data_IF_723134751544
#
_entry.id   IF_723134751544
#
_cell.length_a   1.000
_cell.length_b   1.000
_cell.length_c   1.000
_cell.angle_alpha   90.00
_cell.angle_beta   90.00
_cell.angle_gamma   90.00
#
_symmetry.space_group_name_H-M   'P 1'
#
loop_
_entity.id
_entity.type
_entity.pdbx_description
1 polymer ?
#
# COMPACT_ATOMS: atom_id res chain seq x y z
N UNK A 1 27.33 49.10 -23.48
CA UNK A 1 26.35 48.51 -22.68
C UNK A 1 26.67 46.91 -22.36
N UNK A 2 26.03 46.73 -20.65
CA UNK A 2 27.12 45.60 -20.00
C UNK A 2 25.78 44.61 -20.20
N UNK A 3 25.60 43.30 -20.44
CA UNK A 3 24.97 42.81 -20.06
C UNK A 3 24.32 41.81 -19.17
N UNK A 4 23.50 41.20 -18.63
CA UNK A 4 23.13 40.74 -17.17
C UNK A 4 24.44 39.80 -16.83
N UNK A 5 25.05 39.93 -15.60
CA UNK A 5 25.87 38.56 -15.54
C UNK A 5 24.55 37.87 -13.86
N UNK A 6 24.34 36.50 -14.83
CA UNK A 6 23.62 35.73 -14.35
C UNK A 6 24.85 34.92 -13.32
N UNK A 7 24.08 34.78 -11.66
CA UNK A 7 24.95 33.78 -10.25
C UNK A 7 25.38 32.16 -10.98
N UNK A 8 26.34 31.93 -11.18
CA UNK A 8 26.79 30.22 -11.34
C UNK A 8 26.44 29.76 -10.03
N UNK A 9 25.20 28.75 -9.34
CA UNK A 9 25.71 28.02 -8.20
C UNK A 9 27.04 27.61 -8.06
N UNK A 10 27.88 27.66 -7.10
CA UNK A 10 28.81 27.03 -6.37
C UNK A 10 29.11 25.72 -6.23
N UNK A 11 29.76 25.07 -7.18
CA UNK A 11 29.71 23.87 -7.09
C UNK A 11 29.76 23.08 -5.74
N UNK A 12 30.18 23.58 -4.80
CA UNK A 12 30.20 23.01 -3.33
C UNK A 12 29.16 22.90 -3.11
N UNK A 13 27.70 23.67 -3.05
CA UNK A 13 26.51 23.05 -2.83
C UNK A 13 25.92 21.83 -3.55
N UNK A 14 26.35 21.56 -4.60
CA UNK A 14 25.43 20.39 -5.18
C UNK A 14 26.64 19.45 -4.95
N UNK A 15 27.61 19.22 -4.62
CA UNK A 15 28.33 18.68 -4.02
C UNK A 15 27.75 17.71 -2.47
N UNK A 16 27.57 18.65 -1.15
CA UNK A 16 26.81 18.43 -0.31
C UNK A 16 25.77 17.97 -0.66
N UNK A 17 24.37 18.78 -1.06
CA UNK A 17 23.54 17.63 -1.45
C UNK A 17 23.33 16.30 -2.39
N UNK A 18 24.11 16.05 -3.22
CA UNK A 18 24.60 15.01 -3.40
C UNK A 18 25.29 14.09 -2.76
N UNK A 19 26.17 14.67 -1.64
CA UNK A 19 26.81 13.60 -0.36
C UNK A 19 25.27 13.39 0.85
N UNK A 20 24.61 14.07 0.76
CA UNK A 20 23.78 13.63 1.64
C UNK A 20 22.76 13.08 1.43
N UNK A 21 22.30 12.71 -0.10
CA UNK A 21 21.61 11.81 -0.72
C UNK A 21 21.72 10.56 -1.03
N UNK A 22 23.10 10.25 -1.09
CA UNK A 22 24.09 8.98 -1.13
C UNK A 22 24.14 8.91 0.30
N UNK A 23 24.11 9.49 1.54
CA UNK A 23 23.73 8.95 2.83
C UNK A 23 22.68 8.46 3.42
N UNK A 24 21.33 8.58 2.85
CA UNK A 24 20.11 8.09 2.97
C UNK A 24 19.90 6.49 2.38
N UNK A 25 20.79 6.20 1.64
CA UNK A 25 20.26 5.22 0.77
C UNK A 25 21.15 3.50 1.32
N UNK A 26 21.62 3.48 2.33
CA UNK A 26 22.13 2.37 2.51
C UNK A 26 22.52 2.12 4.26
N UNK A 27 21.51 1.79 4.94
CA UNK A 27 21.01 0.70 5.58
C UNK A 27 20.56 -0.43 4.79
N UNK A 28 21.58 -1.62 5.02
CA UNK A 28 21.02 -2.80 4.37
C UNK A 28 19.93 -3.13 5.89
N UNK A 29 18.59 -3.54 5.14
CA UNK A 29 17.92 -4.22 6.00
C UNK A 29 18.43 -5.92 6.34
N UNK A 30 19.27 -6.03 7.77
CA UNK A 30 19.31 -7.54 8.03
C UNK A 30 18.24 -8.36 7.83
N UNK A 31 18.43 -9.07 7.08
CA UNK A 31 17.74 -10.66 6.92
C UNK A 31 18.36 -11.35 7.59
N UNK A 32 18.02 -12.33 8.54
CA UNK A 32 18.26 -13.42 9.48
C UNK A 32 17.32 -14.13 8.89
N UNK A 33 18.39 -15.45 8.56
CA UNK A 33 17.56 -16.37 8.12
C UNK A 33 18.32 -18.02 9.51
N UNK A 34 17.43 -18.38 10.18
CA UNK A 34 17.52 -19.17 10.90
C UNK A 34 16.80 -20.76 10.44
N UNK A 35 18.21 -21.64 10.00
CA UNK A 35 17.35 -22.81 9.50
C UNK A 35 17.49 -24.09 10.75
N UNK A 36 16.54 -24.51 11.25
CA UNK A 36 16.36 -25.50 11.84
C UNK A 36 16.32 -26.59 11.91
N UNK A 37 16.53 -27.57 12.30
CA UNK A 37 16.45 -29.14 12.30
C UNK A 37 16.09 -29.54 13.95
N UNK A 38 14.54 -30.42 13.87
CA UNK A 38 14.44 -30.82 15.03
C UNK A 38 13.84 -32.45 14.66
N UNK A 39 13.39 -33.31 16.02
CA UNK A 39 13.47 -34.60 15.45
C UNK A 39 13.89 -35.57 14.94
N UNK A 40 15.08 -35.27 14.87
CA UNK A 40 17.04 -35.92 14.26
C UNK A 40 16.22 -36.03 12.80
N UNK A 41 16.29 -34.53 11.87
CA UNK A 41 16.04 -34.61 10.76
C UNK A 41 14.51 -34.73 10.39
N UNK A 42 13.65 -35.33 11.11
CA UNK A 42 12.17 -35.43 10.33
C UNK A 42 11.45 -33.82 10.16
N UNK A 43 11.62 -33.06 11.13
CA UNK A 43 11.03 -31.74 10.87
C UNK A 43 12.43 -30.92 10.51
N UNK A 44 12.53 -29.76 9.48
CA UNK A 44 13.17 -29.10 9.36
C UNK A 44 12.56 -27.88 8.69
N UNK A 45 13.09 -26.98 8.74
CA UNK A 45 12.40 -25.36 8.30
C UNK A 45 13.46 -24.54 8.46
N UNK A 46 12.79 -23.21 7.82
CA UNK A 46 13.49 -21.82 8.15
C UNK A 46 12.68 -20.69 8.87
N UNK A 47 13.71 -19.85 9.48
CA UNK A 47 12.35 -18.36 9.85
C UNK A 47 13.69 -17.48 9.54
N UNK A 48 12.77 -16.67 8.32
CA UNK A 48 13.30 -15.38 8.10
C UNK A 48 12.68 -14.06 8.41
N UNK A 49 13.68 -13.23 9.10
CA UNK A 49 13.43 -11.96 9.47
C UNK A 49 13.55 -10.88 8.70
N UNK A 50 12.81 -9.99 8.05
CA UNK A 50 13.15 -8.89 7.41
C UNK A 50 12.60 -7.60 8.06
N UNK A 51 13.86 -6.44 8.91
CA UNK A 51 13.62 -5.15 9.28
C UNK A 51 13.67 -4.07 8.08
N UNK A 52 12.14 -3.80 8.03
CA UNK A 52 12.95 -2.33 7.03
C UNK A 52 12.26 -0.88 7.99
N UNK A 53 12.63 -0.23 7.65
CA UNK A 53 12.60 1.59 7.51
C UNK A 53 12.57 2.05 6.54
N UNK A 54 11.44 2.86 5.61
CA UNK A 54 11.29 3.89 5.08
C UNK A 54 10.70 5.11 5.54
N UNK A 55 11.33 6.35 4.59
CA UNK A 55 10.65 7.11 4.88
C UNK A 55 10.10 8.10 3.29
N UNK A 56 9.33 9.13 3.46
CA UNK A 56 8.51 10.10 2.32
C UNK A 56 8.45 10.86 2.68
N UNK A 57 8.35 12.14 1.94
CA UNK A 57 7.82 13.29 1.81
C UNK A 57 7.81 13.94 0.90
N UNK A 58 6.94 15.46 1.33
CA UNK A 58 6.52 15.68 -0.12
C UNK A 58 7.14 16.88 -0.46
N UNK A 59 8.03 17.12 -1.61
CA UNK A 59 8.96 18.11 -2.25
C UNK A 59 8.56 19.15 -2.64
N UNK A 60 7.04 18.94 -3.04
CA UNK A 60 6.48 20.20 -4.34
C UNK A 60 5.04 20.32 -2.97
N UNK A 61 4.32 21.69 -3.33
CA UNK A 61 3.15 22.14 -3.21
C UNK A 61 2.32 21.34 -3.35
N UNK A 62 1.26 22.32 -2.80
CA UNK A 62 0.02 21.84 -3.27
C UNK A 62 -0.34 21.58 -4.69
N UNK A 63 -1.12 20.76 -5.46
CA UNK A 63 -1.80 20.81 -6.27
C UNK A 63 -2.67 21.21 -6.38
N UNK A 64 -3.31 22.61 -7.14
CA UNK A 64 -4.49 23.09 -6.81
C UNK A 64 -5.54 22.62 -7.78
N UNK A 65 -5.06 22.00 -8.56
CA UNK A 65 -5.79 21.51 -9.57
C UNK A 65 -6.69 20.23 -9.02
N UNK A 66 -6.21 19.36 -7.99
CA UNK A 66 -6.99 18.33 -7.09
C UNK A 66 -7.17 18.86 -6.18
N UNK A 67 -7.49 20.19 -5.68
CA UNK A 67 -8.37 20.65 -4.35
C UNK A 67 -9.49 21.19 -4.58
N UNK A 68 -10.39 21.27 -3.99
CA UNK A 68 -12.18 21.52 -4.63
C UNK A 68 -11.67 23.39 -4.17
N UNK A 69 -12.86 24.05 -5.02
CA UNK A 69 -12.96 25.66 -4.81
C UNK A 69 -13.23 25.76 -3.75
N UNK A 70 -13.92 25.37 -3.06
CA UNK A 70 -14.20 25.15 -1.59
C UNK A 70 -13.47 25.34 -0.58
N UNK A 71 -11.77 24.62 -0.86
CA UNK A 71 -10.95 24.64 0.05
C UNK A 71 -9.64 24.99 -0.50
N UNK A 72 -9.86 26.44 -1.76
CA UNK A 72 -8.96 27.35 -1.79
C UNK A 72 -8.01 26.75 -3.83
N UNK A 73 -8.81 25.36 -4.17
CA UNK A 73 -8.41 25.23 -5.17
C UNK A 73 -9.12 25.27 -6.40
N UNK A 74 -8.92 24.64 -7.51
CA UNK A 74 -9.73 24.81 -8.79
C UNK A 74 -10.40 23.17 -9.35
N UNK A 75 -10.48 22.42 -8.30
CA UNK A 75 -11.36 21.34 -8.73
C UNK A 75 -12.68 21.59 -8.24
N UNK A 76 -13.21 20.72 -9.27
CA UNK A 76 -15.04 21.01 -8.88
C UNK A 76 -15.18 20.35 -7.70
N UNK A 77 -14.76 19.13 -7.31
CA UNK A 77 -15.33 18.06 -6.19
C UNK A 77 -14.46 18.34 -5.54
N UNK A 78 -14.91 18.17 -3.52
CA UNK A 78 -14.18 18.06 -2.37
C UNK A 78 -14.52 16.73 -1.94
N UNK A 79 -14.52 15.56 -2.44
CA UNK A 79 -15.16 14.04 -2.35
C UNK A 79 -13.54 13.51 -2.78
N UNK A 80 -12.20 13.95 -2.62
CA UNK A 80 -10.95 13.70 -3.35
C UNK A 80 -9.84 14.13 -2.61
N UNK A 81 -10.25 15.26 -2.02
CA UNK A 81 -8.70 16.12 -1.91
C UNK A 81 -7.93 16.59 -0.49
N UNK A 82 -8.61 15.55 0.02
CA UNK A 82 -8.13 15.41 1.73
C UNK A 82 -6.39 15.05 1.86
N UNK A 83 -6.00 13.78 0.90
CA UNK A 83 -4.88 13.47 0.54
C UNK A 83 -4.22 14.82 0.64
N UNK A 84 -4.52 15.40 -0.45
CA UNK A 84 -3.61 16.65 -0.85
C UNK A 84 -3.25 17.62 0.43
N UNK A 85 -4.85 18.14 0.88
CA UNK A 85 -4.77 19.00 1.98
C UNK A 85 -4.27 18.85 2.94
N UNK A 86 -3.95 17.19 3.84
CA UNK A 86 -3.17 16.94 4.86
C UNK A 86 -1.45 17.09 4.76
N UNK A 87 -1.32 17.53 3.62
CA UNK A 87 0.14 17.43 3.61
C UNK A 87 0.89 18.74 3.13
N UNK A 88 1.76 19.41 3.86
CA UNK A 88 2.43 20.69 3.04
C UNK A 88 3.88 20.21 2.30
N UNK A 89 4.41 21.21 1.45
CA UNK A 89 5.61 20.86 1.15
C UNK A 89 6.72 21.01 2.45
N UNK A 90 7.70 20.52 2.42
CA UNK A 90 8.20 19.18 3.72
C UNK A 90 7.82 18.35 4.23
N UNK A 91 6.54 18.01 4.66
CA UNK A 91 5.90 17.33 5.24
C UNK A 91 6.18 15.59 5.23
N UNK A 92 6.42 15.21 5.93
CA UNK A 92 6.60 13.45 5.99
C UNK A 92 5.43 12.85 5.76
N UNK A 93 5.07 12.14 4.67
CA UNK A 93 3.91 11.43 4.50
C UNK A 93 3.66 9.74 4.38
N UNK A 94 5.22 9.70 4.97
CA UNK A 94 5.39 8.38 5.40
C UNK A 94 6.57 7.76 6.20
N UNK A 95 6.73 7.61 6.95
CA UNK A 95 7.66 7.01 8.34
C UNK A 95 7.95 5.96 8.71
N UNK A 96 7.74 5.00 8.15
CA UNK A 96 7.47 3.34 8.26
C UNK A 96 8.16 2.19 8.70
N UNK A 97 8.12 2.19 10.13
CA UNK A 97 9.35 0.80 10.37
C UNK A 97 8.56 -0.46 10.15
N UNK A 98 8.78 -1.77 9.61
CA UNK A 98 8.45 -2.76 9.20
C UNK A 98 9.02 -3.99 9.86
N UNK A 99 8.47 -4.86 10.65
CA UNK A 99 8.63 -6.27 10.50
C UNK A 99 7.98 -7.29 9.61
N UNK A 100 9.21 -7.95 8.98
CA UNK A 100 8.45 -8.96 8.14
C UNK A 100 8.62 -10.58 8.41
N UNK A 101 8.44 -11.52 9.24
CA UNK A 101 7.81 -12.92 9.72
C UNK A 101 7.87 -13.58 8.01
N UNK A 102 8.77 -15.01 7.84
CA UNK A 102 8.19 -15.93 6.65
C UNK A 102 9.28 -17.06 7.63
N UNK A 103 8.16 -17.98 7.44
CA UNK A 103 8.27 -19.64 8.04
C UNK A 103 7.90 -20.14 7.05
N UNK A 104 8.89 -21.38 6.86
CA UNK A 104 7.91 -22.69 5.74
C UNK A 104 8.80 -23.44 7.13
N UNK A 105 8.33 -24.56 7.33
CA UNK A 105 8.41 -26.23 7.69
C UNK A 105 8.39 -27.28 6.88
N UNK A 106 9.11 -28.08 6.31
CA UNK A 106 8.91 -29.23 5.84
C UNK A 106 8.65 -30.57 7.25
N UNK A 107 8.18 -31.74 7.19
CA UNK A 107 7.44 -32.83 8.00
C UNK A 107 6.55 -33.77 6.77
N UNK A 108 7.81 -34.98 6.71
CA UNK A 108 7.86 -35.53 5.87
C UNK A 108 7.28 -35.46 4.41
N UNK A 109 6.05 -35.80 3.98
CA UNK A 109 5.44 -35.54 2.89
C UNK A 109 4.85 -33.99 2.52
N UNK A 110 4.97 -33.64 3.72
CA UNK A 110 4.19 -31.81 3.82
C UNK A 110 5.29 -30.94 4.30
N UNK A 111 5.08 -29.98 3.40
CA UNK A 111 4.82 -27.93 3.80
C UNK A 111 4.30 -27.28 4.34
N UNK A 112 4.72 -26.74 5.21
CA UNK A 112 4.20 -25.50 6.08
C UNK A 112 4.66 -23.73 5.84
N UNK A 113 3.80 -23.49 5.01
CA UNK A 113 4.35 -22.17 5.31
C UNK A 113 3.22 -20.77 5.89
N UNK A 114 4.17 -20.17 6.46
CA UNK A 114 3.53 -18.56 7.14
C UNK A 114 4.13 -17.34 7.08
N UNK A 115 3.70 -16.51 6.10
CA UNK A 115 4.12 -14.96 6.20
C UNK A 115 3.31 -14.30 6.72
N UNK A 116 3.96 -13.03 7.21
CA UNK A 116 3.29 -11.95 7.85
C UNK A 116 4.21 -10.64 8.39
N UNK A 117 3.67 -9.55 8.72
CA UNK A 117 4.41 -8.28 9.01
C UNK A 117 3.71 -7.65 9.94
N UNK A 118 4.42 -7.09 11.05
CA UNK A 118 3.57 -5.87 11.34
C UNK A 118 4.23 -4.71 11.26
N UNK A 119 3.64 -3.76 11.07
CA UNK A 119 4.40 -2.54 10.74
C UNK A 119 3.80 -0.97 11.03
N UNK A 120 4.70 -0.15 11.85
CA UNK A 120 4.24 1.58 12.33
C UNK A 120 4.59 2.79 11.35
N UNK A 121 3.79 3.52 10.94
CA UNK A 121 3.60 4.62 10.13
C UNK A 121 4.26 5.79 11.06
N UNK A 122 4.75 6.43 11.61
CA UNK A 122 4.67 6.90 12.29
C UNK A 122 4.27 8.49 12.07
N UNK A 123 4.10 8.60 10.44
CA UNK A 123 3.86 10.04 10.35
C UNK A 123 2.35 10.16 10.31
N UNK A 124 1.61 9.02 10.49
CA UNK A 124 0.15 8.45 10.13
C UNK A 124 -0.27 8.37 11.78
N UNK A 125 0.27 7.28 12.21
CA UNK A 125 -0.27 7.17 13.54
C UNK A 125 -0.55 7.74 14.71
N UNK A 126 0.93 8.81 14.73
CA UNK A 126 1.30 9.85 15.82
C UNK A 126 -0.09 10.72 15.35
N UNK A 127 -0.55 10.93 15.10
CA UNK A 127 -1.91 11.53 14.54
C UNK A 127 -1.72 13.04 14.30
N UNK A 128 -1.09 13.45 12.95
CA UNK A 128 -1.14 14.74 13.00
C UNK A 128 -2.70 15.49 13.30
N UNK A 129 -2.66 16.19 14.00
CA UNK A 129 -3.56 17.34 14.26
C UNK A 129 -3.76 17.97 12.64
N UNK A 130 -4.87 17.48 12.16
CA UNK A 130 -4.79 18.69 10.98
C UNK A 130 -4.73 20.28 11.51
N UNK A 131 -4.17 20.91 10.26
CA UNK A 131 -4.10 22.28 10.32
C UNK A 131 -6.26 22.52 10.33
N UNK A 132 -6.49 23.84 10.73
CA UNK A 132 -7.60 24.22 11.07
C UNK A 132 -8.44 24.32 10.10
N UNK A 133 -9.27 23.47 9.46
CA UNK A 133 -10.35 23.03 8.01
C UNK A 133 -10.16 21.85 7.57
N UNK A 134 -8.81 21.13 7.86
CA UNK A 134 -8.37 19.69 7.26
C UNK A 134 -9.57 18.52 8.13
N UNK A 135 -9.57 17.49 7.80
CA UNK A 135 -10.39 16.81 8.62
C UNK A 135 -9.07 15.28 9.02
N UNK A 136 -9.30 14.67 10.41
CA UNK A 136 -8.60 14.16 11.17
C UNK A 136 -8.91 12.92 9.97
N UNK A 137 -7.40 12.42 9.97
CA UNK A 137 -7.22 10.86 9.98
C UNK A 137 -8.00 9.77 10.70
N UNK A 138 -8.98 8.74 10.66
CA UNK A 138 -10.06 7.92 10.82
C UNK A 138 -8.91 7.04 11.39
N UNK A 139 -9.83 6.09 12.66
CA UNK A 139 -8.94 5.31 12.94
C UNK A 139 -9.28 3.91 12.24
N UNK A 140 -9.75 4.07 11.16
CA UNK A 140 -10.07 3.17 10.17
C UNK A 140 -8.65 3.65 8.85
N UNK A 141 -8.16 4.70 8.62
CA UNK A 141 -6.96 5.16 8.12
C UNK A 141 -5.59 4.62 8.78
N UNK A 142 -5.63 5.13 10.05
CA UNK A 142 -4.75 4.58 11.04
C UNK A 142 -4.19 2.97 11.41
N UNK A 143 -5.77 2.16 11.44
CA UNK A 143 -5.83 0.62 11.17
C UNK A 143 -4.79 0.57 9.93
N UNK A 144 -5.10 0.86 8.75
CA UNK A 144 -4.39 0.16 7.23
C UNK A 144 -3.34 0.99 7.06
N UNK A 145 -3.33 2.42 7.00
CA UNK A 145 -1.82 2.49 6.67
C UNK A 145 -1.33 2.79 7.90
N UNK A 146 -1.27 3.55 9.13
CA UNK A 146 -0.40 3.85 10.64
C UNK A 146 -0.18 2.65 11.16
N UNK A 147 -0.88 1.86 11.31
CA UNK A 147 0.11 0.21 12.10
C UNK A 147 -1.21 -0.70 12.08
N UNK A 148 -0.52 -1.80 11.87
CA UNK A 148 -0.86 -2.86 11.99
C UNK A 148 -0.27 -4.43 11.89
N UNK A 149 -1.05 -5.09 11.96
CA UNK A 149 -0.05 -6.62 11.77
C UNK A 149 -1.32 -7.52 11.10
N UNK A 150 -0.13 -7.95 10.19
CA UNK A 150 -1.09 -8.38 8.75
C UNK A 150 -0.80 -9.94 8.74
N UNK A 151 -2.04 -10.95 8.46
CA UNK A 151 -1.03 -12.27 8.48
C UNK A 151 -1.64 -12.59 6.55
N UNK A 152 -0.64 -12.46 6.07
CA UNK A 152 -0.36 -12.81 4.70
C UNK A 152 -0.37 -14.23 4.05
N UNK A 153 0.08 -14.83 3.79
CA UNK A 153 0.19 -16.94 3.27
C UNK A 153 0.10 -17.10 4.46
N UNK A 154 -0.54 -18.49 4.76
CA UNK A 154 -0.80 -19.66 5.44
C UNK A 154 -1.20 -20.54 4.53
N UNK A 155 -0.42 -21.58 4.33
CA UNK A 155 -0.89 -22.70 3.93
C UNK A 155 -0.29 -23.86 4.03
N UNK A 156 -0.79 -25.07 3.54
CA UNK A 156 -0.16 -26.33 3.76
C UNK A 156 -0.14 -27.20 2.49
N UNK A 157 0.95 -27.86 2.30
CA UNK A 157 1.36 -28.20 0.76
C UNK A 157 1.45 -29.84 1.07
N UNK A 158 1.18 -30.72 0.05
CA UNK A 158 1.54 -32.15 -0.07
C UNK A 158 1.74 -32.37 -1.00
N UNK A 159 2.75 -33.22 -1.74
CA UNK A 159 3.12 -34.30 -2.47
C UNK A 159 2.38 -35.57 -2.65
N UNK A 160 2.02 -36.06 -3.84
CA UNK A 160 1.87 -37.51 -3.59
C UNK A 160 1.55 -37.53 -4.96
N UNK A 161 2.17 -38.90 -5.25
CA UNK A 161 2.15 -39.49 -6.74
C UNK A 161 0.67 -40.04 -7.62
N UNK A 162 0.17 -39.70 -8.52
CA UNK A 162 -1.20 -40.33 -9.46
C UNK A 162 -0.42 -40.68 -10.55
N UNK A 163 -0.18 -41.94 -10.08
CA UNK A 163 0.52 -42.98 -10.90
C UNK A 163 2.22 -42.95 -10.88
N UNK A 164 2.24 -43.06 -11.95
CA UNK A 164 3.99 -42.43 -12.22
C UNK A 164 4.06 -40.98 -11.96
N UNK A 165 3.20 -39.63 -11.48
CA UNK A 165 3.25 -38.66 -12.53
C UNK A 165 2.93 -37.91 -10.89
N UNK A 166 4.10 -36.95 -10.32
CA UNK A 166 3.51 -35.80 -9.03
C UNK A 166 2.51 -34.93 -9.43
N UNK A 167 1.97 -34.86 -8.45
CA UNK A 167 0.77 -34.00 -7.96
C UNK A 167 0.97 -33.13 -6.93
N UNK A 168 1.15 -32.12 -6.23
CA UNK A 168 1.41 -31.30 -5.65
C UNK A 168 -0.12 -30.14 -5.38
N UNK A 169 -1.31 -30.61 -3.97
CA UNK A 169 -1.73 -30.22 -3.38
C UNK A 169 -1.76 -29.24 -2.38
N UNK A 170 -1.74 -27.59 -2.68
CA UNK A 170 -1.92 -26.63 -1.57
C UNK A 170 -2.95 -26.17 -1.13
N UNK A 171 -3.19 -25.82 0.17
CA UNK A 171 -4.59 -25.61 0.81
C UNK A 171 -4.29 -24.73 1.84
N UNK A 172 -4.84 -23.29 1.39
CA UNK A 172 -5.00 -22.41 2.36
C UNK A 172 -4.73 -20.94 1.78
N UNK A 173 -4.56 -19.65 2.70
CA UNK A 173 -4.23 -18.83 2.24
C UNK A 173 -2.99 -18.33 1.57
N UNK A 174 -2.86 -17.78 0.17
CA UNK A 174 -1.55 -18.05 -1.03
C UNK A 174 -2.35 -17.04 -2.02
N UNK A 175 -0.88 -16.73 -2.61
CA UNK A 175 -0.88 -15.82 -3.81
C UNK A 175 -1.01 -16.95 -4.96
N UNK A 176 -1.73 -16.76 -5.82
CA UNK A 176 -1.40 -17.68 -6.94
C UNK A 176 -0.83 -16.80 -7.98
N UNK A 177 0.07 -17.48 -8.48
CA UNK A 177 0.93 -16.35 -9.57
C UNK A 177 1.34 -17.13 -10.66
N UNK A 178 1.00 -16.63 -11.71
CA UNK A 178 1.25 -17.33 -13.17
C UNK A 178 2.46 -16.67 -13.79
N UNK A 179 3.07 -15.93 -13.62
CA UNK A 179 3.75 -15.39 -13.79
C UNK A 179 3.74 -13.52 -14.31
N UNK A 180 4.32 -12.83 -14.90
CA UNK A 180 3.66 -11.06 -15.08
C UNK A 180 3.21 -10.91 -15.88
N UNK A 181 2.25 -9.76 -15.92
CA UNK A 181 1.19 -9.18 -16.33
C UNK A 181 1.88 -8.00 -17.03
N UNK A 182 2.82 -8.57 -18.34
CA UNK A 182 3.96 -7.14 -18.79
C UNK A 182 2.82 -6.12 -19.74
N UNK A 183 2.11 -7.42 -20.62
CA UNK A 183 1.40 -6.81 -21.25
C UNK A 183 -0.32 -6.21 -21.37
N UNK A 184 -0.69 -7.40 -20.72
CA UNK A 184 -2.25 -7.01 -20.81
C UNK A 184 -2.65 -6.81 -18.78
N UNK A 185 -2.66 -5.48 -18.94
CA UNK A 185 -2.95 -4.99 -17.76
C UNK A 185 -4.05 -5.68 -16.61
N UNK A 186 -3.93 -6.37 -15.47
CA UNK A 186 -4.92 -7.07 -14.92
C UNK A 186 -5.38 -8.76 -15.35
N UNK A 187 -3.96 -9.55 -16.16
CA UNK A 187 -4.39 -10.23 -16.98
C UNK A 187 -4.75 -11.42 -16.01
N UNK A 188 -3.44 -11.97 -16.07
CA UNK A 188 -2.87 -13.44 -15.29
C UNK A 188 -3.39 -12.85 -13.55
N UNK A 189 -2.97 -11.95 -13.16
CA UNK A 189 -3.03 -11.68 -11.62
C UNK A 189 -4.05 -11.02 -11.60
N UNK A 190 -5.48 -11.00 -11.98
CA UNK A 190 -6.60 -10.96 -11.31
C UNK A 190 -6.74 -11.45 -10.10
N UNK A 191 -6.85 -12.51 -10.30
CA UNK A 191 -7.57 -13.16 -8.66
C UNK A 191 -6.76 -12.96 -7.67
N UNK A 192 -5.36 -11.89 -7.30
CA UNK A 192 -5.09 -11.77 -6.46
C UNK A 192 -5.12 -10.51 -6.01
N UNK A 193 -6.07 -9.82 -5.10
CA UNK A 193 -6.19 -8.81 -4.83
C UNK A 193 -4.84 -8.08 -4.54
N UNK A 194 -5.23 -6.91 -4.48
CA UNK A 194 -3.96 -5.95 -3.86
C UNK A 194 -4.48 -4.70 -2.82
N UNK A 195 -3.39 -4.44 -1.87
CA UNK A 195 -3.39 -3.44 -0.75
C UNK A 195 -2.26 -2.33 -1.47
N UNK A 196 -2.97 -1.35 -1.88
CA UNK A 196 -2.55 -0.67 -2.58
C UNK A 196 -1.70 0.64 -1.83
N UNK A 197 -2.23 0.86 -0.17
CA UNK A 197 -1.54 1.43 1.05
C UNK A 197 -0.10 0.88 1.19
N UNK A 198 0.19 -0.41 0.54
CA UNK A 198 1.20 -1.15 1.04
C UNK A 198 2.23 -1.15 0.11
N UNK A 199 1.33 -1.20 -1.25
CA UNK A 199 2.50 -1.01 -2.73
C UNK A 199 2.87 0.33 -2.50
N UNK A 200 2.62 1.49 -2.22
CA UNK A 200 2.79 2.05 -2.02
C UNK A 200 4.20 3.41 -0.51
N UNK A 201 3.62 2.62 0.33
CA UNK A 201 4.72 2.36 1.76
C UNK A 201 6.26 2.61 1.44
N UNK A 202 7.06 3.59 1.93
CA UNK A 202 8.10 3.38 1.94
C UNK A 202 8.78 2.20 2.45
N UNK A 203 9.52 1.97 1.45
CA UNK A 203 10.24 0.43 1.63
C UNK A 203 9.59 -0.62 1.51
N UNK A 204 8.38 -0.72 0.76
CA UNK A 204 7.59 -1.81 0.79
C UNK A 204 7.93 -2.96 -0.50
N UNK A 205 7.68 -4.42 -0.57
CA UNK A 205 8.03 -4.93 -1.42
C UNK A 205 6.42 -5.30 -1.66
N UNK A 206 6.83 -6.25 -2.84
CA UNK A 206 5.58 -6.61 -4.08
C UNK A 206 4.58 -7.74 -3.52
N UNK A 207 5.60 -8.64 -2.57
CA UNK A 207 4.82 -9.45 -1.73
C UNK A 207 4.00 -8.99 -0.48
N UNK A 208 4.01 -7.92 -0.21
CA UNK A 208 3.15 -7.86 0.53
C UNK A 208 1.83 -6.52 0.56
N UNK A 209 1.93 -6.39 -0.92
CA UNK A 209 0.93 -5.81 -1.24
C UNK A 209 -0.19 -6.49 -2.12
N UNK A 210 0.31 -7.63 -2.28
CA UNK A 210 -0.35 -9.15 -2.92
C UNK A 210 -1.33 -9.58 -1.54
N UNK A 211 -2.56 -9.53 -1.51
CA UNK A 211 -3.18 -9.94 -0.44
C UNK A 211 -3.60 -11.62 -1.03
N UNK A 212 -3.17 -12.69 -0.63
CA UNK A 212 -3.95 -14.32 -0.30
C UNK A 212 -5.00 -14.41 -0.57
N UNK A 213 -5.27 -15.15 -1.09
CA UNK A 213 -7.00 -15.41 -1.14
C UNK A 213 -7.25 -16.78 -0.54
N UNK A 214 -7.89 -17.60 -0.09
CA UNK A 214 -7.50 -18.74 0.66
C UNK A 214 -8.30 -19.64 -0.60
N UNK A 215 -7.74 -20.52 -0.92
CA UNK A 215 -7.73 -21.39 -2.31
C UNK A 215 -7.03 -22.91 -1.75
N UNK A 216 -7.60 -23.71 -2.82
CA UNK A 216 -7.28 -25.44 -2.88
C UNK A 216 -6.18 -24.74 -4.68
N UNK A 217 -5.15 -24.83 -4.71
CA UNK A 217 -4.53 -25.26 -5.47
C UNK A 217 -3.74 -26.64 -5.85
N UNK A 218 -3.79 -26.98 -7.45
CA UNK A 218 -3.06 -28.44 -7.48
C UNK A 218 -2.36 -27.94 -8.74
N UNK A 219 -1.16 -28.54 -8.54
CA UNK A 219 -0.07 -28.16 -9.99
C UNK A 219 0.37 -29.80 -10.12
N UNK A 220 0.18 -30.27 -11.33
CA UNK A 220 0.15 -31.52 -11.84
C UNK A 220 1.17 -31.91 -12.83
N UNK A 221 1.53 -32.41 -13.02
CA UNK A 221 3.25 -33.16 -14.00
C UNK A 221 2.70 -33.70 -14.82
N UNK A 222 1.88 -33.68 -15.97
CA UNK A 222 1.70 -34.66 -16.53
C UNK A 222 2.36 -35.45 -17.39
N UNK A 223 3.44 -35.02 -17.75
CA UNK A 223 4.95 -35.46 -18.39
C UNK A 223 5.98 -34.90 -18.55
N UNK A 224 7.29 -34.75 -19.39
CA UNK A 224 8.41 -34.24 -18.84
C UNK A 224 8.26 -32.85 -19.21
N UNK A 225 7.29 -32.63 -20.32
CA UNK A 225 6.82 -31.33 -21.10
C UNK A 225 5.98 -30.90 -20.53
N UNK A 226 4.83 -30.97 -20.21
CA UNK A 226 3.59 -30.65 -19.73
C UNK A 226 3.25 -30.63 -18.44
N UNK A 227 3.32 -29.33 -17.82
CA UNK A 227 2.66 -29.43 -16.42
C UNK A 227 0.99 -28.77 -16.60
N UNK A 228 0.27 -28.96 -15.95
CA UNK A 228 -1.40 -28.77 -15.62
C UNK A 228 -1.12 -28.00 -13.78
N UNK A 229 -1.53 -26.34 -14.16
CA UNK A 229 -2.30 -26.03 -12.88
C UNK A 229 -3.43 -25.46 -13.13
N UNK A 230 -3.95 -25.39 -11.75
CA UNK A 230 -5.24 -24.99 -11.53
C UNK A 230 -5.60 -24.65 -9.71
N UNK A 231 -6.70 -24.15 -9.56
CA UNK A 231 -6.93 -23.57 -8.39
C UNK A 231 -8.54 -23.37 -7.83
N UNK A 232 -8.97 -24.02 -7.09
CA UNK A 232 -10.44 -23.76 -6.58
C UNK A 232 -10.50 -22.47 -5.23
N UNK A 233 -11.06 -21.09 -5.88
CA UNK A 233 -11.02 -20.17 -4.85
C UNK A 233 -12.16 -20.37 -3.60
N UNK A 234 -11.68 -20.97 -2.51
CA UNK A 234 -12.46 -21.10 -1.44
C UNK A 234 -13.45 -19.35 -0.74
N UNK A 235 -12.74 -18.59 -0.72
CA UNK A 235 -13.12 -17.55 -0.54
C UNK A 235 -12.22 -16.18 -0.85
N UNK A 236 -13.66 -14.99 -1.09
CA UNK A 236 -13.33 -13.62 -1.90
C UNK A 236 -12.88 -12.77 -1.12
N UNK A 237 -11.67 -12.03 -1.70
CA UNK A 237 -11.00 -11.08 -0.70
C UNK A 237 -10.99 -9.55 -1.83
N UNK A 238 -10.91 -8.70 -1.05
CA UNK A 238 -11.39 -7.11 -1.73
C UNK A 238 -9.92 -6.67 -1.96
N UNK A 239 -10.02 -5.52 -3.28
CA UNK A 239 -8.42 -4.97 -3.43
C UNK A 239 -9.23 -3.41 -2.59
N UNK A 240 -7.86 -3.50 -1.99
CA UNK A 240 -7.72 -2.13 -0.62
C UNK A 240 -7.12 -0.90 -1.33
N UNK A 241 -8.72 0.16 -1.54
CA UNK A 241 -7.46 1.74 -2.12
C UNK A 241 -6.68 2.02 -0.83
N UNK A 242 -5.85 3.00 -1.06
CA UNK A 242 -5.13 4.07 -0.30
C UNK A 242 -6.53 4.72 0.93
N UNK A 243 -6.01 4.47 2.35
CA UNK A 243 -7.25 5.01 3.32
C UNK A 243 -7.26 6.74 2.94
N UNK A 244 -8.70 6.75 2.97
CA UNK A 244 -8.86 7.94 2.77
C UNK A 244 -7.78 8.71 4.19
N UNK A 245 -7.86 9.77 3.70
CA UNK A 245 -6.87 11.47 4.20
C UNK A 245 -5.46 10.98 4.14
N UNK A 246 -5.05 10.22 3.69
CA UNK A 246 -3.44 9.71 3.68
C UNK A 246 -2.85 10.30 2.21
N UNK A 247 -1.97 10.54 1.71
CA UNK A 247 -1.28 11.79 0.88
C UNK A 247 -1.57 10.81 -0.19
N UNK A 248 -2.06 9.62 -0.77
CA UNK A 248 -1.94 9.30 -1.95
C UNK A 248 -3.91 8.58 -2.31
N UNK A 249 -4.61 9.56 -1.14
CA UNK A 249 -5.87 9.21 -1.21
C UNK A 249 -6.40 10.02 -2.36
N UNK A 250 -6.96 9.55 -3.32
CA UNK A 250 -7.86 10.21 -4.57
C UNK A 250 -9.49 10.00 -4.01
N UNK A 251 -9.56 9.63 -3.23
CA UNK A 251 -11.13 9.29 -3.06
C UNK A 251 -11.78 9.17 -1.44
N UNK A 252 -12.54 10.29 -1.02
CA UNK A 252 -12.95 10.38 0.26
C UNK A 252 -14.11 9.27 0.58
N UNK A 253 -15.01 9.13 -0.18
CA UNK A 253 -16.13 8.32 -0.56
C UNK A 253 -15.45 6.48 -0.34
N UNK A 254 -14.86 6.47 -1.09
CA UNK A 254 -14.36 5.01 -1.47
C UNK A 254 -13.35 4.64 -0.80
N UNK A 255 -12.51 5.14 -0.49
CA UNK A 255 -11.51 4.52 0.18
C UNK A 255 -11.79 4.09 1.98
N UNK A 256 -11.02 3.27 2.19
CA UNK A 256 -10.83 2.84 3.70
C UNK A 256 -10.97 3.82 4.58
N UNK A 257 -11.68 4.29 5.78
CA UNK A 257 -12.09 5.39 6.93
C UNK A 257 -12.97 6.60 6.06
N UNK A 258 -13.28 6.79 4.41
CA UNK A 258 -14.20 7.56 4.29
C UNK A 258 -15.40 7.18 4.98
N UNK A 259 -15.97 8.31 5.27
CA UNK A 259 -17.52 7.77 5.92
C UNK A 259 -18.60 9.36 5.81
N UNK A 260 -18.16 10.26 4.64
CA UNK A 260 -19.28 11.18 3.90
C UNK A 260 -18.96 11.17 3.08
N UNK A 261 -19.93 11.68 2.37
CA UNK A 261 -20.27 11.89 0.86
C UNK A 261 -20.57 13.01 0.54
N UNK A 262 -20.18 14.36 0.15
CA UNK A 262 -20.62 15.59 0.20
C UNK A 262 -21.42 15.60 -1.54
N UNK A 263 -22.71 15.48 -0.85
CA UNK A 263 -23.41 16.39 -2.34
C UNK A 263 -23.26 17.36 -2.90
N UNK A 264 -23.37 17.15 -4.52
CA UNK A 264 -23.15 18.25 -4.45
C UNK A 264 -21.68 18.59 -4.89
N UNK A 265 -20.94 17.53 -5.07
CA UNK A 265 -19.34 17.61 -5.12
C UNK A 265 -18.95 18.65 -3.75
N UNK A 266 -19.73 18.88 -2.87
CA UNK A 266 -19.31 20.10 -1.83
C UNK A 266 -19.32 21.55 -2.17
N UNK A 267 -19.87 21.95 -3.43
CA UNK A 267 -19.92 22.83 -3.86
C UNK A 267 -21.63 23.26 -3.28
N UNK A 268 -21.86 25.28 -2.79
CA UNK A 268 -22.55 25.60 -2.61
C UNK A 268 -23.53 25.54 -4.16
N UNK A 269 -24.83 24.96 -3.48
CA UNK A 269 -25.97 25.01 -4.48
C UNK A 269 -26.08 26.26 -5.25
N UNK A 270 -26.11 27.29 -4.41
CA UNK A 270 -25.87 28.61 -4.80
C UNK A 270 -25.11 29.52 -5.93
N UNK A 271 -24.15 28.88 -6.07
CA UNK A 271 -22.92 28.70 -6.60
C UNK A 271 -22.56 28.05 -8.00
N UNK A 272 -23.63 27.24 -8.46
CA UNK A 272 -23.71 26.02 -9.21
C UNK A 272 -23.84 26.99 -11.10
N UNK A 273 -24.65 27.97 -10.82
CA UNK A 273 -24.64 28.73 -12.05
C UNK A 273 -23.37 29.83 -12.38
N UNK A 274 -22.67 29.98 -10.99
CA UNK A 274 -21.53 30.83 -11.88
C UNK A 274 -20.24 29.88 -12.02
N UNK A 275 -19.35 30.64 -12.56
CA UNK A 275 -17.84 30.28 -13.43
C UNK A 275 -17.18 30.18 -11.53
N UNK A 276 -16.26 29.51 -11.31
CA UNK A 276 -15.93 29.14 -10.14
C UNK A 276 -15.06 30.56 -9.81
N UNK A 277 -15.43 31.51 -8.79
CA UNK A 277 -15.30 32.73 -8.33
C UNK A 277 -14.47 32.27 -7.46
N UNK A 278 -13.45 33.67 -6.95
CA UNK A 278 -12.77 33.11 -5.66
C UNK A 278 -13.99 33.18 -4.49
N UNK A 279 -13.20 32.12 -3.46
CA UNK A 279 -13.82 31.38 -2.42
C UNK A 279 -14.34 32.40 -1.54
N UNK A 280 -15.60 32.56 -1.40
CA UNK A 280 -16.10 33.79 -0.19
C UNK A 280 -15.38 32.96 1.37
N UNK A 281 -15.09 33.84 1.92
CA UNK A 281 -13.82 33.83 3.07
C UNK A 281 -15.29 33.38 4.42
N UNK A 282 -15.71 32.34 4.54
CA UNK A 282 -16.18 31.62 6.29
C UNK A 282 -17.06 30.93 5.52
N UNK A 283 -17.24 30.22 4.27
CA UNK A 283 -18.05 29.35 4.60
C UNK A 283 -17.80 27.36 4.41
N UNK A 284 -17.19 27.63 6.09
CA UNK A 284 -16.68 26.17 6.27
C UNK A 284 -18.15 25.09 6.75
N UNK A 285 -19.38 25.55 6.20
CA UNK A 285 -20.72 24.30 6.54
C UNK A 285 -20.72 23.47 5.34
N UNK A 286 -20.31 22.04 6.26
CA UNK A 286 -21.33 21.38 4.90
C UNK A 286 -22.56 21.18 5.04
N UNK A 287 -22.55 21.75 3.70
CA UNK A 287 -24.31 21.76 2.99
C UNK A 287 -24.36 20.52 2.25
N UNK A 288 -24.06 19.26 3.15
CA UNK A 288 -24.66 18.15 2.96
C UNK A 288 -25.14 16.91 3.65
N UNK A 289 -26.12 16.57 3.34
CA UNK A 289 -26.67 15.33 4.36
C UNK A 289 -25.96 14.49 3.74
N UNK A 290 -24.67 14.14 5.00
CA UNK A 290 -24.04 13.05 4.97
C UNK A 290 -24.60 11.63 5.20
N UNK A 291 -24.33 10.85 4.36
CA UNK A 291 -24.36 9.27 4.62
C UNK A 291 -23.44 8.89 5.00
N UNK A 292 -23.84 8.45 6.57
CA UNK A 292 -22.75 7.69 7.39
C UNK A 292 -22.55 5.94 6.56
N UNK A 293 -21.70 5.41 6.27
CA UNK A 293 -21.62 4.11 6.19
C UNK A 293 -21.19 3.46 7.91
N UNK A 294 -21.76 2.70 8.55
CA UNK A 294 -21.98 1.71 9.42
C UNK A 294 -21.25 0.63 9.49
#
# INVERSE_FOLDING_TARGET
MRGPRFPHPSLSRITYQLALLILVTVLPGSAQAIDFDLMNGRVTGQFDTTATMGFSWRVSDRDQSIIGTTNGGTAYSLNGDDGNLNYDNGDFFSKNFKILHEISVDYEEYEFFVRGFYFRDFAISEGKVLQEGRQPLTGSSERFAGRNAVLLDAWVRRDFDLGDEPVLLTLGSQVINWGESTFIQNGLNTVNPVDVSKLRAAGSEIKEALVPIPALKFDYQLNDVVSLQGFYQLGWRKTRLEPYGTFFSTSDIASPGGNVVLLGFGVDPGVIDTPPGPATPGYNAPVGVGVTRS
#
